data_IF_225572131724
#
_entry.id   IF_225572131724
#
_cell.length_a   1.000
_cell.length_b   1.000
_cell.length_c   1.000
_cell.angle_alpha   90.00
_cell.angle_beta   90.00
_cell.angle_gamma   90.00
#
_symmetry.space_group_name_H-M   'P 1'
#
loop_
_entity.id
_entity.type
_entity.pdbx_description
1 polymer ?
#
# COMPACT_ATOMS: atom_id res chain seq x y z
N UNK A 1 25.51 -9.77 -3.64
CA UNK A 1 24.67 -8.79 -2.87
C UNK A 1 23.38 -8.50 -2.74
N UNK A 2 22.70 -9.36 -1.92
CA UNK A 2 22.67 -9.48 -0.10
C UNK A 2 22.18 -8.86 0.47
N UNK A 3 20.08 -9.09 0.04
CA UNK A 3 19.07 -8.77 0.18
C UNK A 3 18.54 -9.75 1.64
N UNK A 4 18.66 -9.85 2.39
CA UNK A 4 17.83 -10.31 3.53
C UNK A 4 17.83 -10.11 4.66
N UNK A 5 17.35 -8.94 5.09
CA UNK A 5 16.54 -8.30 6.40
C UNK A 5 15.34 -8.26 6.45
N UNK A 6 15.29 -9.40 7.29
CA UNK A 6 13.47 -9.04 8.42
C UNK A 6 12.58 -8.61 7.63
N UNK A 7 11.15 -9.94 7.69
CA UNK A 7 10.08 -9.80 7.29
C UNK A 7 9.53 -9.00 6.31
N UNK A 8 9.87 -9.47 5.03
CA UNK A 8 9.41 -8.64 3.86
C UNK A 8 7.91 -8.78 3.64
N UNK A 9 7.31 -7.53 3.58
CA UNK A 9 6.37 -7.70 2.91
C UNK A 9 5.46 -8.64 1.81
N UNK A 10 4.82 -9.41 1.97
CA UNK A 10 4.49 -10.52 1.03
C UNK A 10 3.66 -9.59 0.06
N UNK A 11 4.22 -9.81 -1.40
CA UNK A 11 3.34 -9.17 -2.24
C UNK A 11 2.00 -8.96 -2.41
N UNK A 12 0.90 -9.93 -1.52
CA UNK A 12 -0.08 -10.36 -1.53
C UNK A 12 -0.82 -9.64 -0.33
N UNK A 13 -0.05 -8.96 0.65
CA UNK A 13 -0.24 -8.16 1.91
C UNK A 13 -0.32 -6.77 1.22
N UNK A 14 0.64 -6.85 0.62
CA UNK A 14 0.73 -5.12 0.16
C UNK A 14 -0.26 -4.80 -1.03
N UNK A 15 -0.68 -5.71 -2.22
CA UNK A 15 -1.90 -5.58 -2.70
C UNK A 15 -3.05 -5.70 -1.94
N UNK A 16 -3.39 -6.50 -0.92
CA UNK A 16 -4.33 -6.73 -0.44
C UNK A 16 -4.38 -5.13 0.36
N UNK A 17 -3.50 -4.47 0.83
CA UNK A 17 -3.13 -3.17 1.47
C UNK A 17 -4.17 -2.33 0.22
N UNK A 18 -3.74 -2.12 -0.80
CA UNK A 18 -4.00 -1.33 -1.95
C UNK A 18 -5.46 -1.13 -2.72
N UNK A 19 -5.39 -2.50 -2.70
CA UNK A 19 -7.10 -2.97 -2.66
C UNK A 19 -7.95 -2.18 -1.90
N UNK A 20 -7.82 -2.34 -0.72
CA UNK A 20 -8.56 -1.84 0.58
C UNK A 20 -8.64 -0.11 0.62
N UNK A 21 -7.41 0.28 0.38
CA UNK A 21 -7.14 1.76 -0.14
C UNK A 21 -7.98 2.17 -1.06
N UNK A 22 -7.82 2.02 -2.54
CA UNK A 22 -8.90 2.06 -3.40
C UNK A 22 -9.89 2.12 -3.32
N UNK A 23 -10.66 1.27 -2.98
CA UNK A 23 -11.67 0.85 -2.21
C UNK A 23 -12.27 2.33 -1.18
N UNK A 24 -11.57 2.44 -0.17
CA UNK A 24 -11.56 3.41 0.44
C UNK A 24 -11.58 5.24 -0.18
N UNK A 25 -11.01 4.70 -1.05
CA UNK A 25 -10.70 6.12 -1.64
C UNK A 25 -11.19 6.77 -3.11
N UNK A 26 -11.69 5.46 -3.57
CA UNK A 26 -12.87 5.33 -4.89
C UNK A 26 -11.70 5.73 -6.07
N UNK A 27 -12.89 5.53 -7.25
CA UNK A 27 -12.32 5.86 -8.61
C UNK A 27 -11.37 6.85 -9.09
N UNK A 28 -11.42 8.00 -8.31
CA UNK A 28 -10.30 9.41 -8.44
C UNK A 28 -9.71 10.09 -7.17
N UNK A 29 -9.18 9.27 -6.36
CA UNK A 29 -9.43 9.93 -5.19
C UNK A 29 -8.25 11.05 -5.02
N UNK A 30 -8.98 11.93 -4.78
CA UNK A 30 -7.83 13.61 -4.37
C UNK A 30 -6.76 13.19 -3.02
N UNK A 31 -5.62 14.08 -2.86
CA UNK A 31 -5.12 13.99 -1.58
C UNK A 31 -5.34 13.46 -0.65
N UNK A 32 -6.39 13.88 -0.30
CA UNK A 32 -7.21 14.21 0.95
C UNK A 32 -7.45 12.87 1.17
N UNK A 33 -8.71 12.35 0.24
CA UNK A 33 -9.07 11.02 -0.05
C UNK A 33 -8.10 9.55 0.41
N UNK A 34 -7.22 9.88 -0.83
CA UNK A 34 -6.05 9.05 -0.02
C UNK A 34 -5.43 8.81 1.01
N UNK A 35 -5.13 10.15 1.51
CA UNK A 35 -4.47 10.27 3.03
C UNK A 35 -5.53 9.43 4.23
N UNK A 36 -6.74 9.74 3.91
CA UNK A 36 -7.49 9.02 4.89
C UNK A 36 -8.06 7.54 4.36
N UNK A 37 -7.72 7.47 3.41
CA UNK A 37 -7.33 5.67 2.92
C UNK A 37 -6.65 5.20 3.75
N UNK A 38 -5.10 5.82 3.32
CA UNK A 38 -3.62 5.53 4.22
C UNK A 38 -4.50 5.31 5.56
N UNK A 39 -4.73 6.39 6.27
CA UNK A 39 -5.08 5.83 7.77
C UNK A 39 -6.20 4.86 8.25
N UNK A 40 -6.98 4.59 7.28
CA UNK A 40 -8.03 3.72 7.53
C UNK A 40 -8.02 2.28 7.48
N UNK A 41 -7.18 2.25 6.17
CA UNK A 41 -6.86 0.82 5.09
C UNK A 41 -6.04 -0.32 6.09
N UNK A 42 -5.02 0.48 6.94
CA UNK A 42 -4.08 -0.26 8.42
C UNK A 42 -4.91 -0.57 9.21
N UNK A 43 -5.88 -0.21 9.75
CA UNK A 43 -7.01 -0.22 10.49
C UNK A 43 -7.64 -1.81 10.95
N UNK A 44 -8.29 -1.86 9.52
CA UNK A 44 -8.86 -2.59 9.01
C UNK A 44 -8.08 -4.17 9.16
N UNK A 45 -7.44 -4.18 9.02
CA UNK A 45 -5.97 -5.07 9.10
C UNK A 45 -5.84 -6.02 10.36
N UNK A 46 -6.45 -5.68 11.48
CA UNK A 46 -5.52 -5.69 13.04
C UNK A 46 -4.88 -5.02 13.26
N UNK A 47 -4.33 -5.67 14.63
CA UNK A 47 -3.42 -5.39 15.18
C UNK A 47 -1.58 -5.56 15.06
N UNK A 48 -1.74 -6.82 13.93
CA UNK A 48 -0.69 -7.54 13.40
C UNK A 48 -0.02 -7.15 12.55
N UNK A 49 -0.95 -7.53 11.11
CA UNK A 49 -1.05 -6.91 10.26
C UNK A 49 -0.96 -5.10 9.73
N UNK A 50 -1.82 -4.59 10.83
CA UNK A 50 -1.83 -3.06 10.61
C UNK A 50 -0.52 -2.13 10.84
N UNK A 51 0.35 -3.10 11.87
CA UNK A 51 1.76 -2.28 11.98
C UNK A 51 2.45 -2.24 10.71
N UNK A 52 2.59 -3.72 10.25
CA UNK A 52 3.27 -3.61 8.59
C UNK A 52 2.43 -2.92 7.78
N UNK A 53 1.59 -2.52 7.59
CA UNK A 53 0.99 -2.03 6.57
C UNK A 53 0.72 -0.70 7.19
N UNK A 54 1.05 -0.30 8.02
CA UNK A 54 1.45 1.03 8.73
C UNK A 54 3.03 1.52 8.55
N UNK A 55 4.09 0.55 8.87
CA UNK A 55 5.27 0.88 7.94
C UNK A 55 5.59 1.12 6.55
N UNK A 56 4.89 0.00 5.83
CA UNK A 56 4.55 0.28 4.17
C UNK A 56 4.33 1.72 4.01
N UNK A 57 2.56 1.82 4.75
CA UNK A 57 2.10 3.31 3.90
C UNK A 57 3.07 4.34 4.67
N UNK A 58 3.93 4.52 5.28
CA UNK A 58 4.54 5.36 6.12
C UNK A 58 5.93 5.95 5.11
N UNK A 59 6.39 4.52 4.76
CA UNK A 59 7.68 4.08 4.00
C UNK A 59 7.58 4.71 2.11
N UNK A 60 6.52 4.62 1.56
CA UNK A 60 5.59 4.15 0.65
C UNK A 60 4.89 4.92 0.37
N UNK A 61 4.57 6.30 0.92
CA UNK A 61 3.33 6.75 1.07
C UNK A 61 3.33 7.32 -0.09
N UNK A 62 4.64 8.22 -1.18
CA UNK A 62 5.00 8.96 -1.90
C UNK A 62 3.84 8.15 -3.41
N UNK A 63 4.71 7.19 -3.62
CA UNK A 63 4.98 5.42 -4.40
C UNK A 63 3.53 5.65 -4.60
N UNK A 64 2.61 4.96 -3.30
CA UNK A 64 0.88 5.01 -3.32
C UNK A 64 0.21 5.77 -3.66
N UNK A 65 0.46 7.19 -3.39
CA UNK A 65 -0.27 8.24 -3.50
C UNK A 65 -0.60 8.22 -5.24
N UNK A 66 0.54 8.56 -5.64
CA UNK A 66 0.60 8.57 -7.05
C UNK A 66 0.06 7.71 -7.58
N UNK A 67 0.35 6.56 -7.45
CA UNK A 67 -0.25 4.97 -8.05
C UNK A 67 -1.86 5.15 -8.34
N UNK A 68 -2.39 5.78 -6.57
CA UNK A 68 -3.50 5.45 -6.07
C UNK A 68 -4.34 6.81 -7.05
N UNK A 69 -3.77 7.79 -7.26
CA UNK A 69 -4.53 8.85 -7.87
C UNK A 69 -3.94 8.72 -9.49
N UNK A 70 -2.97 8.03 -10.14
CA UNK A 70 -2.96 7.85 -11.49
C UNK A 70 -3.75 6.41 -11.85
N UNK A 71 -4.53 6.10 -11.37
CA UNK A 71 -5.58 4.45 -11.27
C UNK A 71 -4.81 3.57 -11.17
N UNK A 72 -3.62 3.06 -10.86
CA UNK A 72 -2.88 2.19 -11.10
C UNK A 72 -3.23 1.01 -10.49
N UNK A 73 -2.99 -0.20 -10.76
CA UNK A 73 -3.75 -1.43 -9.90
C UNK A 73 -2.80 -1.74 -8.88
N UNK A 74 -3.66 -2.41 -7.84
CA UNK A 74 -2.57 -2.87 -6.33
C UNK A 74 -1.39 -3.91 -6.73
N UNK A 75 -1.77 -4.44 -8.12
CA UNK A 75 -0.08 -5.15 -7.87
C UNK A 75 1.24 -4.34 -8.55
N UNK A 76 1.23 -3.29 -9.79
CA UNK A 76 1.61 -2.11 -10.13
C UNK A 76 2.43 -1.64 -9.50
N UNK A 77 1.96 -0.92 -8.32
CA UNK A 77 2.10 0.35 -6.97
C UNK A 77 3.13 -0.52 -6.39
N UNK A 78 2.76 -2.12 -6.23
CA UNK A 78 3.54 -2.77 -5.04
C UNK A 78 4.85 -3.49 -6.04
N UNK A 79 4.99 -3.54 -7.33
CA UNK A 79 6.01 -4.37 -8.60
C UNK A 79 6.62 -2.65 -8.25
N UNK A 80 6.55 -1.08 -8.53
CA UNK A 80 7.20 -0.31 -8.16
C UNK A 80 7.59 0.33 -6.68
N UNK A 81 7.61 -0.57 -5.98
CA UNK A 81 7.79 -0.43 -4.65
C UNK A 81 9.05 -1.52 -4.44
N UNK A 82 8.94 -2.33 -5.55
CA UNK A 82 10.04 -3.68 -5.58
C UNK A 82 9.28 -4.99 -4.66
N UNK A 83 8.12 -4.94 -4.13
CA UNK A 83 7.45 -5.51 -3.56
C UNK A 83 6.93 -6.56 -3.69
N UNK A 84 6.49 -6.87 -5.42
CA UNK A 84 6.14 -7.79 -6.21
C UNK A 84 7.05 -7.80 -7.09
N UNK A 85 7.00 -8.77 -8.04
CA UNK A 85 7.52 -9.03 -8.80
C UNK A 85 6.81 -8.68 -10.22
N UNK A 86 7.19 -7.89 -11.10
CA UNK A 86 6.35 -7.43 -12.64
C UNK A 86 6.13 -8.93 -12.74
#
# INVERSE_FOLDING_TARGET
DGGAQGRGIKCSLCTKVLKKMQALAGDNPDQSAVTAALKKGCRVLGRVLGKKCQWLVDKYRGQITEGLQDGDTPRDICAAMGICRS
#
